data_IF_706907719419
#
_entry.id   IF_706907719419
#
_cell.length_a   1.000
_cell.length_b   1.000
_cell.length_c   1.000
_cell.angle_alpha   90.00
_cell.angle_beta   90.00
_cell.angle_gamma   90.00
#
_symmetry.space_group_name_H-M   'P 1'
#
loop_
_entity.id
_entity.type
_entity.pdbx_description
1 polymer ?
#
# COMPACT_ATOMS: atom_id res chain seq x y z
N UNK A 1 -81.30 -2.36 10.87
CA UNK A 1 -80.40 -1.37 10.20
C UNK A 1 -79.10 -1.56 10.60
N UNK A 2 -78.01 -2.68 10.42
CA UNK A 2 -77.41 -2.08 9.52
C UNK A 2 -76.11 -1.39 9.37
N UNK A 3 -74.35 -1.55 9.54
CA UNK A 3 -74.00 -2.74 9.47
C UNK A 3 -72.81 -3.09 10.11
N UNK A 4 -72.14 -4.21 9.59
CA UNK A 4 -71.02 -4.89 10.42
C UNK A 4 -69.78 -4.34 9.85
N UNK A 5 -68.69 -3.49 10.35
CA UNK A 5 -67.14 -3.49 9.80
C UNK A 5 -66.27 -4.78 10.33
N UNK A 6 -65.83 -5.47 9.56
CA UNK A 6 -64.74 -6.59 9.03
C UNK A 6 -63.28 -6.63 8.89
N UNK A 7 -62.30 -5.67 10.16
CA UNK A 7 -61.19 -5.61 10.17
C UNK A 7 -60.25 -7.16 9.52
N UNK A 8 -59.89 -6.49 8.42
CA UNK A 8 -59.19 -7.64 7.65
C UNK A 8 -57.66 -8.18 8.29
N UNK A 9 -57.56 -9.37 8.77
CA UNK A 9 -55.98 -9.66 8.90
C UNK A 9 -54.98 -9.86 7.33
N UNK A 10 -54.28 -8.63 7.63
CA UNK A 10 -53.25 -8.85 6.04
C UNK A 10 -52.35 -10.10 6.61
N UNK A 11 -52.63 -11.09 5.99
CA UNK A 11 -51.86 -12.06 5.95
C UNK A 11 -49.90 -11.72 5.28
N UNK A 12 -49.15 -11.77 5.65
CA UNK A 12 -47.81 -11.78 4.92
C UNK A 12 -47.64 -12.55 3.94
N UNK A 13 -47.81 -12.27 2.39
CA UNK A 13 -46.91 -13.07 1.48
C UNK A 13 -45.39 -13.52 1.36
N UNK A 14 -45.55 -14.62 2.22
CA UNK A 14 -43.64 -14.58 1.90
C UNK A 14 -43.26 -14.34 0.40
N UNK A 15 -41.80 -14.09 -0.05
CA UNK A 15 -41.79 -14.02 -1.92
C UNK A 15 -41.31 -14.83 -2.24
N UNK A 16 -41.84 -15.58 -3.39
CA UNK A 16 -41.37 -16.63 -4.03
C UNK A 16 -39.75 -16.91 -4.58
N UNK A 17 -39.40 -15.31 -3.97
CA UNK A 17 -37.99 -15.52 -4.57
C UNK A 17 -36.71 -16.41 -3.86
N UNK A 18 -37.03 -16.79 -2.78
CA UNK A 18 -36.12 -17.31 -1.81
C UNK A 18 -36.34 -18.36 -2.17
N UNK A 19 -37.37 -19.43 -2.36
CA UNK A 19 -37.50 -20.57 -3.21
C UNK A 19 -36.66 -20.94 -4.19
N UNK A 20 -36.47 -20.13 -5.12
CA UNK A 20 -36.28 -20.15 -6.41
C UNK A 20 -34.34 -20.35 -6.27
N UNK A 21 -34.10 -19.64 -5.53
CA UNK A 21 -32.27 -19.32 -5.25
C UNK A 21 -31.74 -20.82 -4.60
N UNK A 22 -32.83 -21.10 -3.70
CA UNK A 22 -32.25 -22.59 -2.96
C UNK A 22 -32.38 -23.72 -4.14
N UNK A 23 -33.44 -23.45 -4.91
CA UNK A 23 -33.40 -24.73 -5.85
C UNK A 23 -32.19 -25.16 -6.61
N UNK A 24 -32.00 -23.87 -7.03
CA UNK A 24 -30.46 -23.66 -8.07
C UNK A 24 -29.40 -24.35 -7.33
N UNK A 25 -29.25 -23.25 -5.96
CA UNK A 25 -28.12 -23.90 -5.28
C UNK A 25 -27.69 -25.34 -5.50
N UNK A 26 -28.68 -26.15 -5.11
CA UNK A 26 -28.94 -27.50 -4.39
C UNK A 26 -28.69 -28.36 -5.82
N UNK A 27 -29.24 -28.01 -7.34
CA UNK A 27 -28.98 -28.38 -8.38
C UNK A 27 -27.76 -28.14 -9.07
N UNK A 28 -26.94 -27.51 -8.79
CA UNK A 28 -25.62 -26.99 -9.46
C UNK A 28 -24.55 -27.78 -8.38
N UNK A 29 -24.90 -27.94 -6.81
CA UNK A 29 -24.34 -28.93 -6.52
C UNK A 29 -24.55 -30.66 -6.29
N UNK A 30 -25.92 -30.73 -7.15
CA UNK A 30 -25.50 -32.34 -7.56
C UNK A 30 -25.11 -32.39 -8.49
N UNK A 31 -25.15 -31.97 -9.89
CA UNK A 31 -24.45 -32.23 -11.51
C UNK A 31 -23.28 -32.01 -10.93
N UNK A 32 -22.72 -30.94 -9.83
CA UNK A 32 -21.04 -31.09 -9.61
C UNK A 32 -20.37 -32.36 -9.04
N UNK A 33 -21.57 -32.98 -7.84
CA UNK A 33 -21.11 -34.34 -7.39
C UNK A 33 -21.48 -35.38 -8.36
N UNK A 34 -22.15 -35.77 -9.65
CA UNK A 34 -22.76 -36.32 -10.32
C UNK A 34 -21.60 -36.29 -11.54
N UNK A 35 -20.96 -35.47 -11.60
CA UNK A 35 -19.69 -35.53 -12.81
C UNK A 35 -18.57 -36.07 -12.38
N UNK A 36 -18.43 -35.68 -10.98
CA UNK A 36 -17.23 -36.22 -10.39
C UNK A 36 -17.24 -37.71 -10.07
N UNK A 37 -18.45 -38.28 -9.92
CA UNK A 37 -18.72 -39.42 -9.38
C UNK A 37 -18.72 -40.76 -10.81
N UNK A 38 -19.10 -40.12 -11.67
CA UNK A 38 -18.66 -40.90 -13.09
C UNK A 38 -17.31 -40.58 -14.02
N UNK A 39 -16.31 -40.10 -13.49
CA UNK A 39 -15.34 -40.48 -13.86
C UNK A 39 -14.38 -40.04 -12.87
N UNK A 40 -13.71 -41.59 -11.96
CA UNK A 40 -13.05 -41.34 -11.35
C UNK A 40 -11.04 -41.76 -11.87
N UNK A 41 -11.06 -40.94 -13.15
CA UNK A 41 -9.69 -41.42 -14.02
C UNK A 41 -9.30 -40.26 -13.62
N UNK A 42 -9.79 -39.12 -13.65
CA UNK A 42 -9.00 -37.74 -12.93
C UNK A 42 -8.19 -37.69 -11.85
N UNK A 43 -8.02 -38.37 -10.98
CA UNK A 43 -7.68 -38.47 -9.53
C UNK A 43 -6.40 -39.02 -9.83
N UNK A 44 -6.28 -39.75 -10.81
CA UNK A 44 -5.01 -40.79 -9.80
C UNK A 44 -3.51 -40.17 -11.15
N UNK A 45 -3.83 -39.21 -11.28
CA UNK A 45 -2.24 -38.76 -12.09
C UNK A 45 -1.38 -38.10 -11.19
N UNK A 46 -0.92 -38.40 -10.38
CA UNK A 46 0.69 -38.13 -9.89
C UNK A 46 1.05 -39.10 -9.36
N UNK A 47 1.67 -40.21 -10.25
CA UNK A 47 2.77 -41.55 -9.04
C UNK A 47 3.32 -41.03 -10.01
N UNK A 48 5.06 -40.79 -9.40
CA UNK A 48 6.58 -40.70 -10.22
C UNK A 48 6.88 -41.58 -8.85
N UNK A 49 6.75 -43.43 -9.23
CA UNK A 49 7.74 -44.30 -9.10
C UNK A 49 9.21 -43.48 -8.86
N UNK A 50 9.53 -43.56 -7.35
CA UNK A 50 11.63 -43.56 -7.29
C UNK A 50 11.83 -44.91 -7.13
N UNK A 51 12.41 -45.30 -8.35
CA UNK A 51 13.34 -46.72 -7.99
C UNK A 51 14.43 -46.52 -7.00
N UNK A 52 14.38 -47.42 -5.81
CA UNK A 52 15.80 -47.44 -5.31
C UNK A 52 17.05 -48.29 -6.00
N UNK A 53 18.18 -47.58 -6.01
CA UNK A 53 19.67 -48.13 -6.32
C UNK A 53 20.59 -47.73 -5.83
N UNK A 54 21.64 -48.40 -5.14
CA UNK A 54 22.38 -48.05 -4.37
C UNK A 54 23.34 -48.14 -4.73
N UNK A 55 24.42 -47.11 -3.80
CA UNK A 55 26.03 -47.29 -3.42
C UNK A 55 27.34 -46.84 -4.23
N UNK A 56 27.38 -45.46 -3.76
CA UNK A 56 28.76 -45.25 -3.73
C UNK A 56 30.15 -45.04 -4.58
N UNK A 57 30.94 -43.73 -5.21
CA UNK A 57 31.93 -43.66 -3.90
C UNK A 57 32.14 -41.96 -3.77
N UNK A 58 32.76 -41.43 -2.41
CA UNK A 58 33.40 -40.23 -2.02
C UNK A 58 34.21 -39.54 -2.54
N UNK A 59 34.31 -38.23 -2.93
CA UNK A 59 35.51 -37.34 -2.79
C UNK A 59 35.76 -36.44 -2.04
N UNK A 60 36.89 -35.59 -1.34
CA UNK A 60 36.98 -35.35 0.05
C UNK A 60 36.36 -33.52 -0.09
N UNK A 61 35.79 -33.72 0.93
CA UNK A 61 35.99 -32.28 2.60
C UNK A 61 36.28 -30.66 1.21
N UNK A 62 35.16 -30.29 0.79
CA UNK A 62 35.98 -28.92 0.55
C UNK A 62 35.25 -27.66 1.69
N UNK A 63 35.60 -27.37 3.15
CA UNK A 63 35.18 -25.83 3.92
C UNK A 63 34.30 -25.40 2.38
N UNK A 64 33.18 -24.83 3.28
CA UNK A 64 33.06 -23.77 2.68
C UNK A 64 33.49 -22.67 3.04
N UNK A 65 33.63 -21.77 1.85
CA UNK A 65 34.53 -20.22 2.59
C UNK A 65 33.09 -19.31 2.77
N UNK A 66 33.52 -18.41 3.69
CA UNK A 66 32.19 -17.80 3.82
C UNK A 66 32.12 -16.50 2.82
N UNK A 67 30.86 -16.95 2.41
CA UNK A 67 30.00 -16.12 1.54
C UNK A 67 29.97 -14.64 2.18
N UNK A 68 29.95 -13.75 1.79
CA UNK A 68 30.26 -12.45 2.22
C UNK A 68 28.81 -11.81 1.10
N UNK A 69 27.55 -11.52 2.36
CA UNK A 69 26.82 -11.21 2.25
C UNK A 69 27.76 -9.61 1.27
N UNK A 70 27.00 -9.03 0.06
CA UNK A 70 27.24 -7.90 -0.22
C UNK A 70 26.86 -6.91 0.52
N UNK A 71 27.01 -5.97 1.33
CA UNK A 71 26.65 -4.70 2.01
C UNK A 71 25.73 -4.15 0.87
N UNK A 72 24.13 -3.68 0.95
CA UNK A 72 23.60 -2.81 -0.01
C UNK A 72 24.44 -1.29 -0.15
N UNK A 73 24.73 -1.00 -1.23
CA UNK A 73 25.45 -0.04 -1.23
C UNK A 73 24.39 1.24 -1.38
N UNK A 74 24.67 2.29 -0.24
CA UNK A 74 23.68 3.02 -0.30
C UNK A 74 24.15 4.13 -1.32
N UNK A 75 22.66 4.23 -2.02
CA UNK A 75 22.20 5.17 -2.89
C UNK A 75 22.67 6.48 -2.93
N UNK A 76 23.72 6.64 -3.33
CA UNK A 76 24.59 8.16 -3.05
C UNK A 76 24.33 9.19 -3.28
N UNK A 77 23.01 10.28 -1.67
CA UNK A 77 22.24 10.82 -1.57
C UNK A 77 22.13 11.16 -0.51
N UNK A 78 22.98 11.88 0.84
CA UNK A 78 22.49 12.14 2.17
C UNK A 78 21.71 11.11 3.09
N UNK A 79 21.84 9.92 2.93
CA UNK A 79 21.19 9.06 4.56
C UNK A 79 21.03 10.32 5.17
N UNK A 80 20.15 10.61 6.25
CA UNK A 80 19.86 10.84 7.12
C UNK A 80 20.62 10.74 8.24
N UNK A 81 21.50 11.10 8.64
CA UNK A 81 22.67 10.92 9.08
C UNK A 81 21.95 10.55 11.08
N UNK A 82 21.93 9.32 11.02
CA UNK A 82 21.41 8.72 12.49
C UNK A 82 19.96 8.19 12.54
N UNK A 83 19.37 8.34 11.48
CA UNK A 83 17.89 7.50 12.05
C UNK A 83 18.37 6.18 11.92
N UNK A 84 17.64 4.92 12.68
CA UNK A 84 18.41 3.91 13.17
C UNK A 84 16.80 3.05 13.49
N UNK A 85 16.45 2.17 12.55
CA UNK A 85 15.50 1.23 12.76
C UNK A 85 15.66 0.05 12.85
N UNK A 86 14.71 -1.01 13.11
CA UNK A 86 14.91 -2.80 13.08
C UNK A 86 14.47 -3.21 11.69
N UNK A 87 14.53 -3.95 11.42
CA UNK A 87 13.85 -4.54 10.10
C UNK A 87 12.33 -4.73 10.57
N UNK A 88 12.03 -5.02 12.01
CA UNK A 88 10.88 -5.52 12.75
C UNK A 88 10.79 -4.83 13.73
N UNK A 89 9.30 -3.68 13.45
CA UNK A 89 9.16 -2.61 15.04
C UNK A 89 8.33 -3.12 15.77
N UNK A 90 7.89 -2.45 17.27
CA UNK A 90 7.05 -2.84 18.25
C UNK A 90 5.26 -3.16 17.84
N UNK A 91 5.00 -2.31 16.94
CA UNK A 91 3.92 -2.25 16.49
C UNK A 91 3.06 -1.39 17.31
N UNK A 92 3.41 -0.63 17.89
CA UNK A 92 2.92 0.59 18.89
C UNK A 92 3.69 1.98 17.85
N UNK A 93 2.82 2.92 18.20
CA UNK A 93 3.17 4.31 17.45
C UNK A 93 2.88 5.51 18.64
N UNK A 94 4.50 6.68 18.53
CA UNK A 94 4.30 7.53 18.83
C UNK A 94 3.53 8.93 18.14
N UNK A 95 2.27 9.49 18.06
CA UNK A 95 1.85 10.59 17.45
C UNK A 95 1.72 11.90 18.05
N UNK A 96 2.34 12.75 17.28
CA UNK A 96 2.33 14.09 17.13
C UNK A 96 1.41 14.58 17.41
N UNK A 97 1.36 15.65 18.74
CA UNK A 97 0.59 16.32 19.73
C UNK A 97 0.52 17.65 18.59
N UNK A 98 0.91 18.44 17.65
CA UNK A 98 0.98 19.72 17.71
C UNK A 98 -0.18 19.31 16.25
N UNK A 99 -1.38 20.76 16.26
CA UNK A 99 -2.51 21.09 15.59
C UNK A 99 -2.06 21.89 14.43
N UNK A 100 -2.06 21.71 13.21
CA UNK A 100 -1.88 22.83 12.00
C UNK A 100 -3.05 23.53 11.51
N UNK A 101 -2.27 24.70 10.45
CA UNK A 101 -3.52 25.15 10.28
C UNK A 101 -3.83 24.71 8.78
N UNK A 102 -4.93 24.53 8.29
CA UNK A 102 -5.26 24.31 7.30
C UNK A 102 -5.21 24.85 6.06
N UNK A 103 -4.22 23.72 5.28
CA UNK A 103 -3.89 23.91 4.13
C UNK A 103 -4.81 23.95 2.82
N UNK A 104 -4.92 24.47 1.97
CA UNK A 104 -5.78 24.60 0.51
C UNK A 104 -6.94 25.59 0.56
N UNK A 105 -7.58 26.26 0.00
CA UNK A 105 -8.35 27.50 0.23
C UNK A 105 -9.74 27.57 0.14
N UNK A 106 -9.97 26.28 -0.84
CA UNK A 106 -11.28 25.86 -0.62
C UNK A 106 -11.44 23.92 -0.99
N UNK A 107 -12.74 23.41 -1.29
CA UNK A 107 -12.73 22.21 -1.31
C UNK A 107 -13.13 20.98 -0.22
N UNK A 108 -13.10 19.80 0.18
CA UNK A 108 -12.98 18.96 1.09
C UNK A 108 -12.57 18.48 2.30
N UNK A 109 -12.39 18.95 3.34
CA UNK A 109 -11.71 18.97 4.66
C UNK A 109 -11.07 17.84 4.92
N UNK A 110 -9.92 17.08 4.62
CA UNK A 110 -9.84 16.12 5.47
C UNK A 110 -8.66 16.43 6.93
N UNK A 111 -8.49 15.45 7.65
CA UNK A 111 -7.95 16.30 8.92
C UNK A 111 -7.16 14.86 9.07
N UNK A 112 -5.68 14.71 9.18
CA UNK A 112 -4.90 13.59 9.40
C UNK A 112 -3.99 13.63 10.89
N UNK A 113 -3.64 12.94 10.75
CA UNK A 113 -2.64 12.45 12.11
C UNK A 113 -1.75 11.91 11.66
N UNK A 114 -0.51 11.97 12.37
CA UNK A 114 0.83 11.85 12.04
C UNK A 114 1.22 10.58 13.38
N UNK A 115 2.28 9.70 12.72
CA UNK A 115 2.51 9.19 14.08
C UNK A 115 4.03 7.94 13.54
N UNK A 116 4.68 7.91 14.42
CA UNK A 116 6.09 7.10 13.92
C UNK A 116 5.99 5.74 14.95
N UNK A 117 6.51 4.37 14.27
CA UNK A 117 6.30 3.27 15.04
C UNK A 117 7.63 3.24 16.21
N UNK A 118 7.18 2.91 17.19
CA UNK A 118 8.26 2.24 18.37
C UNK A 118 9.27 1.57 17.97
N UNK A 119 10.73 1.93 17.88
CA UNK A 119 11.91 1.33 17.68
C UNK A 119 12.41 1.79 16.48
N UNK A 120 11.87 2.69 15.93
CA UNK A 120 12.78 3.93 14.69
C UNK A 120 13.33 5.02 15.83
N UNK A 121 14.72 4.78 15.76
CA UNK A 121 15.30 5.39 16.41
C UNK A 121 15.60 6.99 15.85
N UNK A 122 15.58 8.25 16.80
CA UNK A 122 16.45 9.10 16.43
C UNK A 122 15.65 9.83 15.18
N UNK A 123 14.46 9.84 15.45
CA UNK A 123 13.29 10.12 14.52
C UNK A 123 12.27 11.01 15.65
N UNK A 124 12.12 12.39 15.60
CA UNK A 124 11.15 13.20 16.20
C UNK A 124 10.49 13.30 15.80
N UNK A 125 8.71 13.13 16.04
CA UNK A 125 7.78 12.45 15.98
C UNK A 125 6.83 14.16 15.27
N UNK A 126 7.35 15.56 16.15
CA UNK A 126 7.14 16.78 15.45
C UNK A 126 7.46 16.63 14.18
N UNK A 127 8.72 16.79 14.19
CA UNK A 127 9.73 16.84 12.96
C UNK A 127 9.12 16.00 12.16
N UNK A 128 9.18 15.09 11.76
CA UNK A 128 8.59 13.96 10.99
C UNK A 128 7.37 14.60 10.23
N UNK A 129 6.37 15.15 11.51
CA UNK A 129 5.00 15.48 11.17
C UNK A 129 4.64 16.47 10.65
N UNK A 130 6.22 17.57 10.46
CA UNK A 130 6.25 18.76 10.16
C UNK A 130 6.61 18.48 8.78
N UNK A 131 7.52 17.86 8.41
CA UNK A 131 7.90 17.70 7.03
C UNK A 131 6.37 17.49 6.01
N UNK A 132 5.46 16.28 6.90
CA UNK A 132 4.54 16.57 6.24
C UNK A 132 3.21 17.01 6.36
N UNK A 133 3.58 17.66 7.14
CA UNK A 133 3.11 18.96 6.83
C UNK A 133 3.06 19.78 5.77
N UNK A 134 4.29 20.39 5.85
CA UNK A 134 4.88 21.17 4.43
C UNK A 134 5.20 21.02 3.23
N UNK A 135 4.75 19.47 3.24
CA UNK A 135 4.66 18.70 1.70
C UNK A 135 2.90 18.84 1.29
N UNK A 136 2.31 18.75 2.23
CA UNK A 136 0.72 18.19 1.96
C UNK A 136 -0.11 19.87 1.85
N UNK A 137 0.94 20.88 2.25
CA UNK A 137 0.54 22.29 2.15
C UNK A 137 1.14 22.91 1.01
N UNK A 138 2.06 22.23 0.60
CA UNK A 138 2.50 22.83 -0.37
C UNK A 138 1.80 23.11 -1.99
N UNK A 139 1.62 24.38 -2.95
CA UNK A 139 0.59 24.32 -3.38
C UNK A 139 1.01 23.53 -4.98
N UNK A 140 2.00 22.65 -5.17
CA UNK A 140 2.51 21.99 -6.37
C UNK A 140 1.64 20.63 -5.49
N UNK A 141 1.24 20.36 -4.28
CA UNK A 141 0.18 19.40 -3.88
C UNK A 141 -1.13 19.28 -4.08
N UNK A 142 -1.51 18.34 -3.76
CA UNK A 142 -3.12 17.68 -3.68
C UNK A 142 -4.45 19.31 -3.10
N UNK A 143 -3.63 20.39 -2.50
CA UNK A 143 -4.74 21.73 -2.41
C UNK A 143 -4.64 22.51 -3.08
N UNK A 144 -3.41 22.17 -3.97
CA UNK A 144 -3.52 23.47 -4.99
C UNK A 144 -4.58 23.61 -6.34
N UNK A 145 -5.41 22.56 -6.52
CA UNK A 145 -6.32 22.46 -7.58
C UNK A 145 -7.28 23.21 -6.82
N UNK A 146 -7.14 23.22 -5.37
CA UNK A 146 -8.56 23.65 -4.36
C UNK A 146 -9.63 22.51 -4.81
N UNK A 147 -9.42 21.57 -4.62
CA UNK A 147 -10.29 20.05 -4.64
C UNK A 147 -10.39 19.64 -3.27
N UNK A 148 -9.42 20.08 -2.26
CA UNK A 148 -8.77 19.65 -1.24
C UNK A 148 -8.17 20.83 -0.68
N UNK A 149 -8.88 20.20 0.97
CA UNK A 149 -8.44 21.08 1.92
C UNK A 149 -7.24 19.95 2.79
N UNK A 150 -6.33 20.45 3.61
CA UNK A 150 -5.91 19.36 4.58
C UNK A 150 -5.36 19.96 6.08
N UNK A 151 -5.61 19.11 7.41
CA UNK A 151 -5.59 19.36 8.37
C UNK A 151 -4.53 18.71 8.95
N UNK A 152 -3.22 19.23 9.31
CA UNK A 152 -3.14 18.12 10.65
C UNK A 152 -3.70 18.45 11.83
N UNK A 153 -3.84 16.88 12.88
CA UNK A 153 -4.50 17.28 14.02
C UNK A 153 -3.76 16.58 14.91
N UNK A 154 -4.01 16.93 16.17
CA UNK A 154 -2.76 16.50 17.44
C UNK A 154 -3.32 14.46 17.42
N UNK A 155 -2.95 14.11 18.76
CA UNK A 155 -2.99 12.97 19.09
C UNK A 155 -4.80 12.47 19.39
N UNK A 156 -5.29 13.05 20.07
CA UNK A 156 -6.42 13.09 20.57
C UNK A 156 -8.03 13.49 19.72
N UNK A 157 -7.55 14.51 18.66
CA UNK A 157 -8.16 14.72 17.67
C UNK A 157 -9.02 13.74 16.76
N UNK A 158 -10.14 14.16 16.03
CA UNK A 158 -10.52 12.98 15.04
C UNK A 158 -10.02 12.88 13.81
N UNK A 159 -9.50 12.31 13.46
CA UNK A 159 -8.71 12.18 11.81
C UNK A 159 -9.04 11.34 11.07
N UNK A 160 -9.20 11.80 9.94
CA UNK A 160 -10.19 11.22 8.83
C UNK A 160 -8.85 9.88 8.15
N UNK A 161 -7.64 10.08 8.40
CA UNK A 161 -6.64 9.36 8.01
C UNK A 161 -5.01 9.16 8.65
N UNK A 162 -4.39 8.68 8.51
CA UNK A 162 -3.17 8.65 9.64
C UNK A 162 -1.96 8.29 8.82
N UNK A 163 -1.17 9.08 8.54
CA UNK A 163 0.00 8.86 7.98
C UNK A 163 1.27 8.34 8.82
N UNK A 164 1.48 7.18 9.20
CA UNK A 164 2.37 6.34 9.49
C UNK A 164 4.05 6.14 8.84
N UNK A 165 4.79 6.73 9.66
CA UNK A 165 6.35 6.08 9.51
C UNK A 165 6.56 4.55 9.75
N UNK A 166 6.88 3.42 9.07
CA UNK A 166 6.96 2.49 9.51
C UNK A 166 8.17 1.27 9.29
N UNK A 167 8.47 0.35 10.21
CA UNK A 167 9.36 -0.68 10.13
C UNK A 167 9.39 -1.34 8.76
N UNK A 168 9.78 -1.85 8.06
CA UNK A 168 9.55 -2.58 6.84
C UNK A 168 8.43 -3.90 6.98
N UNK A 169 8.97 -5.06 7.97
CA UNK A 169 7.72 -5.98 8.33
C UNK A 169 6.39 -5.75 8.72
N UNK A 170 6.34 -4.31 10.06
CA UNK A 170 5.17 -3.63 10.20
C UNK A 170 4.17 -2.93 8.97
N UNK A 171 5.21 -2.40 8.23
CA UNK A 171 4.40 -2.03 6.68
C UNK A 171 3.81 -3.35 6.14
N UNK A 172 4.30 -4.06 5.72
CA UNK A 172 3.88 -5.54 5.25
C UNK A 172 2.47 -6.16 5.66
N UNK A 173 2.39 -5.78 7.03
CA UNK A 173 1.11 -6.44 8.30
C UNK A 173 0.03 -5.30 7.80
N UNK A 174 0.38 -3.97 7.57
CA UNK A 174 -0.13 -2.79 8.07
C UNK A 174 -1.06 -2.84 6.62
N UNK A 175 0.05 -2.62 5.55
CA UNK A 175 -0.62 -2.71 3.80
C UNK A 175 -0.85 -3.97 3.41
N UNK A 176 -1.38 -5.38 4.24
CA UNK A 176 -2.25 -6.51 3.58
C UNK A 176 -1.52 -7.18 2.80
N UNK A 177 -0.43 -7.09 2.93
CA UNK A 177 1.39 -7.70 1.89
C UNK A 177 2.51 -8.27 2.59
N UNK A 178 2.64 -9.41 3.18
CA UNK A 178 3.73 -9.19 4.23
C UNK A 178 5.02 -9.64 3.50
N UNK A 179 4.53 -10.37 1.82
CA UNK A 179 6.16 -10.40 1.13
C UNK A 179 6.60 -9.33 0.68
N UNK A 180 6.09 -7.34 0.57
CA UNK A 180 6.31 -6.37 0.14
C UNK A 180 7.22 -5.77 1.37
N UNK A 181 8.33 -5.54 1.76
CA UNK A 181 9.07 -4.98 2.78
C UNK A 181 9.80 -3.92 2.20
N UNK A 182 9.22 -3.55 0.79
CA UNK A 182 10.12 -2.06 0.21
C UNK A 182 9.66 -0.98 -0.50
N UNK A 183 8.54 -1.29 -0.64
CA UNK A 183 7.46 -0.14 -0.82
C UNK A 183 6.76 0.23 0.24
N UNK A 184 6.24 1.77 -0.18
CA UNK A 184 5.08 2.25 0.92
C UNK A 184 3.35 1.86 0.31
N UNK A 185 2.87 2.12 0.78
CA UNK A 185 1.10 1.59 0.73
C UNK A 185 0.05 2.61 1.45
N UNK A 186 -0.88 2.72 0.60
CA UNK A 186 -2.03 2.94 1.65
C UNK A 186 -3.01 2.09 1.62
N UNK A 187 -3.88 2.04 2.97
CA UNK A 187 -5.06 0.66 3.19
C UNK A 187 -5.82 1.41 4.00
N UNK A 188 -6.86 1.00 3.62
CA UNK A 188 -8.27 2.16 4.02
C UNK A 188 -7.78 3.54 4.40
N UNK A 189 -7.79 3.60 5.84
CA UNK A 189 -7.27 5.19 6.27
C UNK A 189 -5.94 5.20 7.25
N UNK A 190 -5.39 4.17 6.75
CA UNK A 190 -3.93 4.26 6.61
C UNK A 190 -2.73 4.66 5.62
N UNK A 191 -2.09 5.74 5.35
CA UNK A 191 -1.06 5.52 4.73
C UNK A 191 0.11 5.88 5.63
N UNK A 192 0.95 4.50 5.04
CA UNK A 192 1.91 3.57 5.39
C UNK A 192 3.32 3.97 4.68
N UNK A 193 4.15 4.83 5.39
CA UNK A 193 5.26 4.76 4.94
C UNK A 193 6.69 4.03 5.44
N UNK A 194 6.87 3.17 4.45
CA UNK A 194 8.02 2.63 5.18
C UNK A 194 9.74 3.33 5.09
N UNK A 195 10.03 3.23 6.46
CA UNK A 195 11.28 3.64 7.35
C UNK A 195 12.51 3.60 6.31
N UNK A 196 12.50 2.47 5.68
CA UNK A 196 13.52 1.99 4.75
C UNK A 196 13.77 3.15 3.62
N UNK A 197 12.42 3.34 2.86
CA UNK A 197 12.62 4.34 1.66
C UNK A 197 12.56 5.61 1.71
N UNK A 198 11.90 6.02 3.35
CA UNK A 198 12.32 7.24 3.64
C UNK A 198 13.90 7.89 4.54
N UNK A 199 14.52 6.86 4.24
CA UNK A 199 16.12 6.91 4.67
C UNK A 199 16.95 6.93 3.41
N UNK A 200 16.66 6.05 2.58
CA UNK A 200 17.42 5.93 1.73
C UNK A 200 17.01 6.22 0.23
N UNK A 201 15.69 6.41 0.27
CA UNK A 201 14.95 6.57 -1.21
C UNK A 201 15.15 5.46 -1.90
N UNK A 202 15.40 5.57 -3.08
CA UNK A 202 15.41 4.28 -4.42
C UNK A 202 16.72 4.77 -5.50
N UNK A 203 17.36 3.82 -5.87
CA UNK A 203 18.92 4.58 -6.58
C UNK A 203 18.36 5.17 -7.39
N UNK A 204 17.15 5.36 -8.82
CA UNK A 204 17.23 6.30 -9.86
C UNK A 204 16.51 7.29 -9.37
N UNK A 205 16.69 8.01 -8.12
CA UNK A 205 15.89 9.26 -7.73
C UNK A 205 16.71 10.09 -7.00
N UNK A 206 18.06 10.98 -7.23
CA UNK A 206 19.15 11.05 -6.56
C UNK A 206 18.83 12.33 -5.49
N UNK A 207 18.05 12.82 -5.31
CA UNK A 207 17.65 13.46 -4.78
C UNK A 207 16.51 13.05 -3.52
N UNK A 208 17.28 13.04 -2.27
CA UNK A 208 16.45 12.14 -1.36
C UNK A 208 14.97 13.26 -0.59
N UNK A 209 15.56 14.47 -0.57
CA UNK A 209 13.91 15.30 -0.20
C UNK A 209 12.83 15.32 -1.13
N UNK A 210 13.65 15.42 -2.46
CA UNK A 210 12.34 15.15 -3.44
C UNK A 210 12.01 13.72 -3.41
N UNK A 211 12.47 12.78 -3.25
CA UNK A 211 11.69 11.64 -3.25
C UNK A 211 10.63 11.36 -1.85
N UNK A 212 11.10 11.93 -0.71
CA UNK A 212 10.21 11.77 0.29
C UNK A 212 8.98 12.61 -0.11
N UNK A 213 9.08 14.38 -0.98
CA UNK A 213 8.10 14.51 -1.22
C UNK A 213 7.07 13.86 -1.98
N UNK A 214 7.41 13.01 -3.17
CA UNK A 214 7.20 12.06 -3.88
C UNK A 214 6.08 10.61 -2.98
N UNK A 215 6.93 10.31 -2.18
CA UNK A 215 6.59 9.21 -1.25
C UNK A 215 4.95 9.54 -0.76
N UNK A 216 5.26 10.57 0.13
CA UNK A 216 4.28 11.42 0.68
C UNK A 216 2.94 11.66 -0.25
N UNK A 217 3.41 12.58 -1.34
CA UNK A 217 1.94 12.90 -2.26
C UNK A 217 1.43 11.11 -3.21
N UNK A 218 2.48 10.26 -3.51
CA UNK A 218 1.88 9.25 -4.26
C UNK A 218 0.75 8.37 -3.02
N UNK A 219 0.99 8.41 -1.97
CA UNK A 219 0.43 7.95 -0.82
C UNK A 219 -0.48 8.48 -0.27
N UNK A 220 -0.12 10.02 -0.31
CA UNK A 220 -1.78 10.07 -0.01
C UNK A 220 -3.09 10.73 -1.22
N UNK A 221 -2.16 10.46 -2.39
CA UNK A 221 -2.98 10.76 -3.47
C UNK A 221 -4.13 9.36 -3.73
N UNK A 222 -3.41 8.22 -2.81
CA UNK A 222 -4.34 7.08 -2.71
C UNK A 222 -5.28 7.16 -1.61
N UNK A 223 -5.06 7.91 -0.87
CA UNK A 223 -5.97 8.21 0.13
C UNK A 223 -7.11 9.45 -0.69
N UNK A 224 -6.64 9.79 -1.38
CA UNK A 224 -7.57 11.05 -2.24
C UNK A 224 -8.49 10.30 -3.39
N UNK A 225 -8.21 8.90 -3.20
CA UNK A 225 -8.63 8.42 -4.52
C UNK A 225 -7.82 7.92 -5.45
N UNK A 226 -6.93 8.02 -6.34
CA UNK A 226 -5.89 8.36 -7.22
C UNK A 226 -5.62 6.95 -7.02
N UNK A 227 -5.70 6.15 -8.01
CA UNK A 227 -5.18 5.06 -8.83
C UNK A 227 -3.75 5.45 -9.26
N UNK A 228 -3.07 4.38 -9.70
CA UNK A 228 -2.03 4.60 -10.15
C UNK A 228 -2.18 4.28 -11.73
N UNK A 229 -1.04 5.67 -12.33
CA UNK A 229 -0.87 6.21 -13.96
C UNK A 229 0.27 5.83 -14.09
N UNK A 230 0.39 5.68 -15.80
CA UNK A 230 1.46 5.10 -16.49
C UNK A 230 2.15 6.42 -16.81
N UNK A 231 3.91 6.18 -16.97
CA UNK A 231 4.17 7.69 -17.56
C UNK A 231 4.06 7.86 -19.18
N UNK A 232 3.17 9.18 -19.48
CA UNK A 232 2.59 9.47 -20.17
C UNK A 232 3.65 9.70 -21.97
N UNK A 233 4.88 10.53 -21.68
CA UNK A 233 5.92 10.17 -22.01
C UNK A 233 7.28 10.46 -21.62
N UNK A 234 8.17 9.81 -22.49
CA UNK A 234 9.61 9.33 -21.98
C UNK A 234 10.37 10.92 -21.98
N UNK A 235 11.10 10.89 -20.98
CA UNK A 235 11.62 12.23 -21.13
C UNK A 235 10.72 13.91 -20.16
N UNK A 236 9.72 12.96 -20.00
CA UNK A 236 8.95 14.06 -19.18
C UNK A 236 8.76 14.01 -17.91
N UNK A 237 8.21 14.33 -17.09
CA UNK A 237 7.78 14.28 -15.71
C UNK A 237 6.87 13.46 -15.76
N UNK A 238 7.13 12.29 -14.41
CA UNK A 238 6.48 11.51 -14.24
C UNK A 238 5.30 12.01 -13.36
N UNK A 239 3.96 11.48 -13.90
CA UNK A 239 2.02 11.68 -13.41
C UNK A 239 2.75 11.57 -11.17
N UNK A 240 2.24 12.16 -10.22
CA UNK A 240 2.92 11.40 -9.17
C UNK A 240 2.41 10.01 -8.80
N UNK A 241 1.29 9.55 -9.04
CA UNK A 241 0.67 8.21 -9.79
C UNK A 241 1.28 7.42 -9.95
N UNK A 242 2.70 7.39 -10.78
CA UNK A 242 3.72 6.88 -11.36
C UNK A 242 3.86 5.95 -9.94
N UNK A 243 4.40 4.52 -10.02
CA UNK A 243 4.96 3.73 -8.86
C UNK A 243 6.27 4.15 -9.13
N UNK A 244 7.10 5.39 -8.90
CA UNK A 244 8.10 5.69 -8.93
C UNK A 244 8.87 5.03 -8.26
N UNK A 245 8.58 4.45 -7.01
CA UNK A 245 9.49 3.71 -5.96
C UNK A 245 9.99 2.11 -6.65
N UNK A 246 9.38 2.03 -7.88
CA UNK A 246 9.93 0.74 -8.34
C UNK A 246 10.45 1.19 -10.10
N UNK A 247 9.97 1.67 -10.50
CA UNK A 247 10.32 2.64 -11.96
C UNK A 247 9.85 3.38 -12.55
N UNK A 248 10.60 4.18 -13.21
CA UNK A 248 10.30 5.49 -13.90
C UNK A 248 9.77 5.69 -15.48
N UNK A 249 9.80 4.22 -15.65
CA UNK A 249 9.46 3.91 -17.11
C UNK A 249 10.01 5.09 -18.23
N UNK A 250 10.66 5.84 -18.22
CA UNK A 250 11.18 6.63 -19.22
C UNK A 250 11.33 7.92 -19.02
N UNK A 251 10.22 8.66 -17.74
CA UNK A 251 9.75 9.41 -17.33
C UNK A 251 10.97 10.15 -16.09
N UNK A 252 11.02 11.30 -16.10
CA UNK A 252 11.67 11.95 -14.91
C UNK A 252 11.33 11.46 -13.97
N UNK A 253 12.11 11.72 -12.37
CA UNK A 253 11.23 11.70 -11.00
C UNK A 253 10.35 13.40 -10.98
N UNK A 254 9.00 12.89 -10.49
CA UNK A 254 8.52 14.21 -9.50
C UNK A 254 7.69 13.69 -8.73
N UNK A 255 7.75 14.87 -7.92
CA UNK A 255 7.08 14.41 -6.44
C UNK A 255 5.59 15.06 -6.29
N UNK A 256 5.37 15.98 -7.24
CA UNK A 256 4.12 16.64 -7.55
C UNK A 256 2.93 16.68 -8.67
N UNK A 257 1.78 16.44 -8.23
CA UNK A 257 0.55 15.93 -8.99
C UNK A 257 0.06 17.15 -9.71
N UNK A 258 0.92 18.88 -9.58
CA UNK A 258 0.71 19.94 -10.38
C UNK A 258 1.91 20.50 -10.96
N UNK A 259 2.28 20.42 -11.98
CA UNK A 259 3.48 21.15 -12.53
C UNK A 259 3.29 22.18 -13.33
N UNK A 260 4.09 23.73 -12.96
CA UNK A 260 3.78 24.59 -13.66
C UNK A 260 2.72 25.04 -13.17
N UNK A 261 1.78 25.11 -13.44
CA UNK A 261 0.12 25.46 -13.03
C UNK A 261 -1.08 24.40 -13.59
N UNK A 262 -0.89 23.28 -14.10
CA UNK A 262 -1.67 22.71 -14.61
C UNK A 262 -1.25 21.22 -13.74
N UNK A 263 -2.67 20.43 -13.40
CA UNK A 263 -1.82 18.99 -13.40
C UNK A 263 -1.64 18.09 -14.16
N UNK A 264 -0.76 17.40 -13.93
CA UNK A 264 -0.18 16.33 -14.78
C UNK A 264 -0.38 14.94 -14.29
N UNK A 265 -1.12 14.90 -15.44
CA UNK A 265 -1.96 13.28 -15.51
C UNK A 265 -1.43 12.41 -16.41
N UNK A 266 -1.32 11.05 -15.99
CA UNK A 266 -0.99 9.87 -17.19
C UNK A 266 -2.24 9.09 -17.55
N UNK A 267 -1.82 7.91 -18.30
CA UNK A 267 -2.92 6.50 -18.72
C UNK A 267 -2.95 6.35 -17.14
N UNK A 268 -4.37 6.05 -16.96
CA UNK A 268 -5.03 5.15 -15.29
C UNK A 268 -3.90 3.71 -15.71
N UNK A 269 -3.01 2.64 -15.23
CA UNK A 269 -2.03 1.95 -15.22
C UNK A 269 -1.42 1.47 -13.72
N UNK A 270 -1.18 -0.17 -13.73
CA UNK A 270 0.27 -0.19 -13.01
C UNK A 270 0.70 -1.02 -14.18
N UNK A 271 2.17 -0.40 -13.88
CA UNK A 271 3.31 -1.43 -13.97
C UNK A 271 3.80 -3.11 -13.01
N UNK A 272 3.72 -4.13 -13.58
CA UNK A 272 3.96 -5.34 -13.41
C UNK A 272 5.32 -5.20 -12.65
N UNK A 273 6.02 -3.91 -12.17
CA UNK A 273 7.68 -4.41 -11.76
C UNK A 273 7.98 -5.15 -10.41
N UNK A 274 8.59 -6.00 -10.28
CA UNK A 274 9.44 -6.96 -9.50
C UNK A 274 9.75 -5.91 -8.16
N UNK A 275 8.84 -6.30 -6.78
CA UNK A 275 9.57 -5.72 -5.90
C UNK A 275 11.00 -6.07 -5.43
N UNK A 276 12.04 -5.24 -5.08
CA UNK A 276 13.38 -5.58 -4.65
C UNK A 276 13.86 -6.49 -3.72
N UNK A 277 14.46 -7.58 -3.95
CA UNK A 277 14.56 -8.16 -2.57
C UNK A 277 16.08 -7.81 -2.23
N UNK A 278 15.40 -7.83 -0.81
CA UNK A 278 17.39 -7.60 -0.03
C UNK A 278 17.52 -6.30 0.69
N UNK A 279 17.07 -5.19 0.05
CA UNK A 279 16.95 -3.71 0.79
C UNK A 279 16.15 -3.99 2.36
N UNK A 280 16.70 -4.40 3.16
CA UNK A 280 16.51 -4.12 4.82
C UNK A 280 17.04 -3.47 5.92
#
# INVERSE_FOLDING_TARGET
>A
MGGYDRGLHRRRRRPRSLRILAVVLVGAALAAGGYAARHPDLLDRVDVRRTVQAAAPTPPDARPAPTTVPTPVPAAGRVVPGIVYPTRGGGTFRTADTVGAVAGRSGELLRYRVAVEDGIRNVDVERFASEVAATLADRRGWTGDGRWRLQRVGRDDRADFTVLLTTPVTRGRLCGDPSDTYTSCRNGDRVVINVARWVYGVPHVADLSRYREYLLNHEVGHRLGRGHELCPRAGGPAPVMVQQTLGLHGCTPNPWPIVGAEPLTGPPGQYDDPVPAGDR
#
